data_IF_039596069938
#
_entry.id   IF_039596069938
#
_cell.length_a   1.000
_cell.length_b   1.000
_cell.length_c   1.000
_cell.angle_alpha   90.00
_cell.angle_beta   90.00
_cell.angle_gamma   90.00
#
_symmetry.space_group_name_H-M   'P 1'
#
loop_
_entity.id
_entity.type
_entity.pdbx_description
1 polymer ?
#
# COMPACT_ATOMS: atom_id res chain seq x y z
N UNK A 1 -8.78 -20.40 4.59
CA UNK A 1 -8.53 -18.71 4.68
C UNK A 1 -7.27 -18.80 4.14
N UNK A 2 -7.64 -17.64 3.07
CA UNK A 2 -5.82 -17.12 2.36
C UNK A 2 -4.83 -16.79 3.33
N UNK A 3 -3.73 -16.71 3.53
CA UNK A 3 -2.43 -16.04 3.99
C UNK A 3 -1.71 -15.71 3.14
N UNK A 4 -2.37 -14.27 3.15
CA UNK A 4 -1.70 -13.43 2.61
C UNK A 4 -0.52 -12.71 3.74
N UNK A 5 -0.12 -13.02 4.98
CA UNK A 5 0.88 -12.79 6.08
C UNK A 5 2.37 -13.19 5.83
N UNK A 6 2.42 -14.95 5.00
CA UNK A 6 2.96 -15.43 4.58
C UNK A 6 4.17 -15.04 3.02
N UNK A 7 3.32 -14.75 2.35
CA UNK A 7 3.62 -13.99 1.49
C UNK A 7 4.42 -12.62 1.30
N UNK A 8 3.05 -11.54 1.98
CA UNK A 8 3.97 -10.85 1.99
C UNK A 8 5.20 -10.55 3.07
N UNK A 9 5.53 -11.56 3.82
CA UNK A 9 6.79 -11.27 4.78
C UNK A 9 7.91 -12.13 3.81
N UNK A 10 7.67 -13.32 3.21
CA UNK A 10 8.43 -13.46 2.42
C UNK A 10 8.99 -12.46 1.57
N UNK A 11 8.38 -11.34 0.55
CA UNK A 11 8.53 -10.27 -0.08
C UNK A 11 9.17 -9.06 0.54
N UNK A 12 9.52 -9.12 1.72
CA UNK A 12 9.40 -7.93 2.83
C UNK A 12 9.93 -8.12 3.97
N UNK A 13 11.14 -9.11 4.13
CA UNK A 13 11.85 -9.49 4.85
C UNK A 13 12.39 -8.37 6.13
N UNK A 14 12.75 -7.61 5.28
CA UNK A 14 13.21 -6.06 6.49
C UNK A 14 12.44 -5.67 7.30
N UNK A 15 11.05 -5.39 6.56
CA UNK A 15 9.97 -4.65 7.43
C UNK A 15 9.69 -5.63 8.59
N UNK A 16 9.39 -6.88 8.30
CA UNK A 16 9.18 -7.90 9.70
C UNK A 16 10.35 -8.12 10.32
N UNK A 17 11.31 -8.00 10.31
CA UNK A 17 12.50 -7.89 10.73
C UNK A 17 12.24 -6.35 11.69
N UNK A 18 12.35 -5.58 11.13
CA UNK A 18 12.44 -4.28 12.25
C UNK A 18 10.54 -4.13 13.18
N UNK A 19 9.75 -4.74 12.92
CA UNK A 19 8.51 -4.67 13.29
C UNK A 19 8.60 -5.02 15.21
N UNK A 20 10.02 -5.88 15.70
CA UNK A 20 10.21 -5.79 16.90
C UNK A 20 11.26 -4.84 17.40
N UNK A 21 11.34 -3.47 16.73
CA UNK A 21 11.83 -1.78 17.47
C UNK A 21 10.92 -1.37 17.49
N UNK A 22 11.58 -0.14 17.50
CA UNK A 22 11.12 1.40 17.29
C UNK A 22 10.28 1.52 16.13
N UNK A 23 9.19 2.72 16.65
CA UNK A 23 8.25 3.48 15.11
C UNK A 23 9.48 4.23 14.14
N UNK A 24 10.33 4.89 14.61
CA UNK A 24 11.07 5.87 13.80
C UNK A 24 12.29 5.09 12.78
N UNK A 25 13.06 4.03 13.31
CA UNK A 25 13.55 3.22 11.98
C UNK A 25 12.62 2.30 11.52
N UNK A 26 11.28 1.67 12.30
CA UNK A 26 10.75 1.18 10.65
C UNK A 26 10.05 2.33 9.88
N UNK A 27 9.82 3.20 10.53
CA UNK A 27 9.55 4.54 9.29
C UNK A 27 10.66 4.61 8.49
N UNK A 28 11.55 4.72 8.26
CA UNK A 28 13.14 4.88 7.12
C UNK A 28 12.70 3.31 6.46
N UNK A 29 13.04 1.92 7.06
CA UNK A 29 12.90 0.69 6.42
C UNK A 29 11.70 0.65 4.88
N UNK A 30 10.57 1.21 6.45
CA UNK A 30 9.44 0.92 5.09
C UNK A 30 9.21 2.19 4.03
N UNK A 31 9.96 3.49 4.27
CA UNK A 31 10.48 4.37 3.13
C UNK A 31 11.42 3.40 1.81
N UNK A 32 12.77 2.80 2.61
CA UNK A 32 13.51 2.45 1.65
C UNK A 32 12.88 1.14 0.76
N UNK A 33 12.51 0.28 1.45
CA UNK A 33 11.76 -1.12 0.93
C UNK A 33 11.01 -0.71 -0.20
N UNK A 34 9.94 0.70 0.07
CA UNK A 34 9.19 0.92 -0.91
C UNK A 34 9.68 1.67 -1.94
N UNK A 35 10.57 2.37 -2.09
CA UNK A 35 11.02 2.93 -2.97
C UNK A 35 12.13 1.98 -4.14
N UNK A 36 12.89 0.67 -3.51
CA UNK A 36 13.37 0.00 -4.01
C UNK A 36 12.25 -1.18 -4.48
N UNK A 37 11.31 -1.54 -4.23
CA UNK A 37 10.25 -2.11 -4.95
C UNK A 37 9.55 -1.23 -6.34
N UNK A 38 9.65 0.13 -6.00
CA UNK A 38 9.39 0.72 -6.82
C UNK A 38 10.14 0.83 -8.25
N UNK A 39 11.56 0.09 -8.02
CA UNK A 39 12.74 0.03 -8.99
C UNK A 39 13.90 0.84 -8.89
N UNK A 40 13.39 2.14 -8.01
CA UNK A 40 14.45 3.18 -7.77
C UNK A 40 14.98 2.83 -6.38
N UNK A 41 16.30 4.23 -6.69
CA UNK A 41 17.42 4.02 -5.02
C UNK A 41 17.02 5.52 -5.13
N UNK A 42 16.95 5.62 -2.92
CA UNK A 42 16.74 6.90 -2.82
C UNK A 42 18.01 8.04 -3.01
N UNK A 43 17.83 8.94 -3.70
CA UNK A 43 18.83 9.77 -4.44
C UNK A 43 19.52 10.69 -3.82
N UNK A 44 18.74 10.73 -2.64
CA UNK A 44 18.83 12.33 -1.62
C UNK A 44 18.17 12.36 -0.26
N UNK A 45 18.68 11.05 0.82
CA UNK A 45 17.78 11.17 2.14
C UNK A 45 18.83 11.79 2.88
N UNK A 46 17.85 12.70 4.13
CA UNK A 46 18.71 12.77 5.40
C UNK A 46 18.59 11.49 6.05
N UNK A 47 20.10 11.30 6.67
CA UNK A 47 20.54 10.23 7.11
C UNK A 47 19.74 9.33 8.25
N UNK A 48 18.38 9.94 8.94
CA UNK A 48 17.90 9.90 9.96
C UNK A 48 16.61 10.22 9.75
N UNK A 49 15.37 9.25 10.09
CA UNK A 49 14.07 9.20 10.16
C UNK A 49 13.84 10.60 11.51
N UNK A 50 12.61 11.29 11.00
CA UNK A 50 12.19 12.47 12.37
C UNK A 50 12.05 11.39 13.63
N UNK A 51 11.86 11.94 14.71
CA UNK A 51 11.29 10.99 15.99
C UNK A 51 9.53 11.00 15.91
N UNK A 52 8.84 10.01 16.01
CA UNK A 52 7.95 9.34 15.67
C UNK A 52 7.44 8.94 16.92
N UNK A 53 5.98 9.71 17.83
CA UNK A 53 5.64 10.08 19.13
C UNK A 53 3.86 9.45 18.97
N UNK A 54 3.76 8.76 19.87
CA UNK A 54 2.39 8.49 19.75
C UNK A 54 1.18 9.18 20.93
N UNK A 55 0.02 9.21 20.66
CA UNK A 55 -0.56 10.38 21.82
C UNK A 55 -1.71 8.87 22.63
N UNK A 56 -1.04 8.01 22.46
CA UNK A 56 -1.25 6.93 23.21
C UNK A 56 -0.15 6.08 23.84
N UNK A 57 -0.02 5.17 24.98
CA UNK A 57 1.17 4.22 24.95
C UNK A 57 1.21 3.16 23.94
N UNK A 58 2.07 2.74 23.37
CA UNK A 58 2.71 1.24 22.63
C UNK A 58 4.27 1.43 23.24
N UNK A 59 3.68 0.23 23.40
CA UNK A 59 5.41 -0.31 23.31
C UNK A 59 6.69 -0.46 22.36
N UNK A 60 5.86 -1.03 21.29
CA UNK A 60 6.81 -0.98 20.48
C UNK A 60 6.20 -1.27 18.80
N UNK A 61 6.63 -1.29 17.81
CA UNK A 61 6.22 -1.39 16.29
C UNK A 61 5.40 -2.70 16.40
N UNK A 62 5.88 -3.96 16.90
CA UNK A 62 4.90 -5.26 16.70
C UNK A 62 3.87 -4.83 17.54
N UNK A 63 3.08 -4.60 18.31
CA UNK A 63 1.98 -4.21 19.52
C UNK A 63 1.46 -3.15 18.57
N UNK A 64 1.72 -2.05 18.12
CA UNK A 64 1.17 -1.26 17.22
C UNK A 64 0.48 -2.24 15.85
N UNK A 65 1.37 -2.59 15.51
CA UNK A 65 0.84 -3.78 13.78
C UNK A 65 -0.12 -4.47 14.17
N UNK A 66 -0.04 -5.20 15.46
CA UNK A 66 -1.07 -5.98 15.62
C UNK A 66 -2.10 -5.53 16.10
N UNK A 67 -2.89 -4.45 16.44
CA UNK A 67 -3.71 -3.39 16.95
C UNK A 67 -4.34 -3.36 15.35
N UNK A 68 -3.49 -2.66 14.52
CA UNK A 68 -3.95 -1.87 13.34
C UNK A 68 -4.08 -2.71 12.06
N UNK A 69 -3.10 -3.59 11.87
CA UNK A 69 -2.35 -3.90 10.63
C UNK A 69 -1.45 -3.30 9.95
N UNK A 70 -0.91 -4.02 9.41
CA UNK A 70 0.67 -3.24 8.36
C UNK A 70 0.05 -2.38 7.43
N UNK A 71 -0.95 -1.91 6.78
CA UNK A 71 -1.21 -1.63 6.02
C UNK A 71 -1.30 -0.14 6.75
N UNK A 72 -1.98 -0.12 7.71
CA UNK A 72 -2.54 1.08 8.31
C UNK A 72 -2.02 1.39 9.06
N UNK A 73 -0.51 0.88 9.69
CA UNK A 73 0.87 1.58 9.92
C UNK A 73 1.48 1.99 9.01
N UNK A 74 1.63 1.77 7.85
CA UNK A 74 2.35 1.92 6.63
C UNK A 74 1.94 3.09 6.14
N UNK A 75 0.78 3.53 6.07
CA UNK A 75 0.35 4.78 5.92
C UNK A 75 0.36 6.01 6.69
N UNK A 76 -0.10 5.80 8.32
CA UNK A 76 0.10 6.97 9.57
C UNK A 76 1.87 7.06 9.23
N UNK A 77 2.61 5.86 9.04
CA UNK A 77 4.50 6.47 9.39
C UNK A 77 4.71 7.22 8.18
N UNK A 78 4.32 7.32 6.95
CA UNK A 78 4.39 7.82 6.06
C UNK A 78 3.70 9.23 4.85
N UNK A 79 2.22 9.06 5.36
CA UNK A 79 1.32 9.87 4.61
C UNK A 79 1.71 11.07 5.12
N UNK A 80 1.65 11.81 6.24
CA UNK A 80 1.30 12.64 6.75
C UNK A 80 2.51 13.60 6.49
N UNK A 81 3.75 13.82 6.75
CA UNK A 81 5.45 14.62 6.74
C UNK A 81 6.45 13.73 5.92
N UNK A 82 7.27 14.22 5.72
CA UNK A 82 8.38 13.96 4.74
C UNK A 82 9.46 13.21 5.78
N UNK A 83 10.18 12.47 5.95
CA UNK A 83 10.88 11.11 6.24
C UNK A 83 11.21 11.65 7.52
N UNK A 84 11.90 13.07 7.22
CA UNK A 84 13.01 13.69 8.28
C UNK A 84 12.22 15.05 9.42
N UNK A 85 10.62 14.70 9.50
CA UNK A 85 10.25 15.71 10.10
C UNK A 85 9.50 14.96 11.18
N UNK A 86 9.54 15.21 12.70
CA UNK A 86 8.87 14.44 13.63
C UNK A 86 7.50 14.23 13.39
N UNK A 87 6.88 12.95 13.72
CA UNK A 87 5.81 12.72 13.69
C UNK A 87 5.00 12.14 14.68
N UNK A 88 3.61 13.32 14.81
CA UNK A 88 2.47 12.23 16.03
C UNK A 88 1.77 11.50 15.31
N UNK A 89 1.91 10.05 15.70
CA UNK A 89 0.33 9.23 15.36
C UNK A 89 -0.69 9.65 16.22
N UNK A 90 -1.68 9.94 15.62
CA UNK A 90 -2.78 9.56 16.53
C UNK A 90 -3.51 8.90 16.83
N UNK A 91 -4.27 8.68 17.86
CA UNK A 91 -5.76 7.48 17.03
C UNK A 91 -6.83 8.01 16.11
N UNK A 92 -7.12 9.45 16.04
CA UNK A 92 -7.64 9.53 14.64
C UNK A 92 -7.01 9.88 13.53
N UNK A 93 -5.77 9.69 13.22
CA UNK A 93 -5.17 9.89 11.83
C UNK A 93 -4.82 7.91 11.80
N UNK A 94 -5.25 7.05 12.90
CA UNK A 94 -5.07 5.91 12.42
C UNK A 94 -6.17 5.41 11.59
N UNK A 95 -7.71 6.18 12.35
CA UNK A 95 -8.93 5.76 12.09
C UNK A 95 -9.07 6.14 10.57
N UNK A 96 -8.26 7.72 10.65
CA UNK A 96 -8.69 7.87 9.04
C UNK A 96 -7.85 6.92 7.75
N UNK A 97 -6.86 6.81 8.29
CA UNK A 97 -5.93 5.81 7.44
C UNK A 97 -6.82 4.48 7.06
N UNK A 98 -7.38 4.19 8.56
CA UNK A 98 -8.43 2.53 8.04
C UNK A 98 -10.20 2.86 7.60
N UNK A 99 -10.34 3.90 7.71
CA UNK A 99 -11.61 4.19 6.80
C UNK A 99 -11.33 4.59 5.43
N UNK A 100 -10.09 5.24 5.18
CA UNK A 100 -9.71 5.40 4.08
C UNK A 100 -9.55 3.91 3.04
N UNK A 101 -8.98 3.29 3.47
CA UNK A 101 -8.71 1.83 3.08
C UNK A 101 -9.82 1.10 2.85
N UNK A 102 -11.25 1.22 3.95
CA UNK A 102 -12.29 0.74 4.16
C UNK A 102 -12.88 0.88 2.78
N UNK A 103 -13.13 2.34 2.81
CA UNK A 103 -13.46 2.85 1.37
C UNK A 103 -12.83 2.47 0.01
N UNK A 104 -11.57 2.29 -0.47
CA UNK A 104 -10.91 1.41 -1.27
C UNK A 104 -11.26 0.11 -1.81
N UNK A 105 -11.31 -0.65 -0.14
CA UNK A 105 -12.17 -1.88 -0.40
C UNK A 105 -13.25 -1.80 -1.18
N UNK A 106 -14.21 -1.59 -0.39
CA UNK A 106 -15.59 -1.32 -0.34
C UNK A 106 -15.86 -1.22 -2.12
N UNK A 107 -14.87 -0.06 -2.32
CA UNK A 107 -15.61 0.14 -3.80
C UNK A 107 -15.16 -0.78 -4.64
N UNK A 108 -13.85 -1.39 -4.78
CA UNK A 108 -13.15 -2.14 -5.28
C UNK A 108 -13.80 -3.94 -5.29
N UNK A 109 -14.16 -3.81 -4.10
CA UNK A 109 -14.28 -5.57 -3.74
C UNK A 109 -15.22 -6.49 -4.75
N UNK A 110 -16.43 -5.47 -4.62
CA UNK A 110 -17.32 -6.00 -5.94
C UNK A 110 -17.19 -6.57 -7.08
N UNK A 111 -15.84 -6.72 -7.48
CA UNK A 111 -15.81 -7.36 -9.26
C UNK A 111 -16.37 -8.82 -9.32
N UNK A 112 -17.14 -8.79 -10.03
CA UNK A 112 -17.12 -10.24 -10.39
C UNK A 112 -16.19 -11.04 -11.12
N UNK A 113 -15.92 -12.03 -10.38
CA UNK A 113 -14.47 -12.68 -11.29
C UNK A 113 -15.05 -13.18 -12.37
N UNK A 114 -14.61 -11.92 -13.69
CA UNK A 114 -14.70 -12.51 -14.79
C UNK A 114 -13.66 -13.97 -15.09
N UNK A 115 -14.83 -14.97 -15.44
CA UNK A 115 -14.36 -16.31 -15.74
C UNK A 115 -13.16 -16.64 -16.68
N UNK A 116 -12.59 -15.77 -17.32
CA UNK A 116 -11.78 -15.51 -17.99
C UNK A 116 -9.83 -15.11 -17.01
N UNK A 117 -9.43 -16.54 -16.81
CA UNK A 117 -7.86 -16.25 -16.21
C UNK A 117 -7.40 -15.94 -17.05
N UNK A 118 -6.68 -14.32 -17.16
CA UNK A 118 -5.12 -14.44 -17.59
C UNK A 118 -4.26 -13.79 -16.58
N UNK A 119 -3.41 -15.07 -16.97
CA UNK A 119 -1.60 -14.95 -17.38
C UNK A 119 -1.18 -14.53 -15.71
N UNK A 120 0.06 -15.99 -15.37
CA UNK A 120 0.96 -15.65 -14.43
C UNK A 120 1.59 -14.26 -14.33
N UNK A 121 1.62 -13.48 -13.25
CA UNK A 121 1.92 -12.55 -12.92
C UNK A 121 3.00 -11.67 -13.58
N UNK A 122 2.61 -10.70 -14.69
CA UNK A 122 3.38 -9.74 -15.22
C UNK A 122 4.40 -9.11 -14.79
N UNK A 123 5.50 -9.56 -14.71
CA UNK A 123 6.36 -8.57 -14.22
C UNK A 123 5.95 -7.20 -14.30
N UNK A 124 5.79 -6.62 -13.17
CA UNK A 124 5.04 -4.81 -13.44
C UNK A 124 6.02 -4.11 -13.49
N UNK A 125 5.39 -3.83 -15.14
CA UNK A 125 6.32 -3.03 -16.03
C UNK A 125 7.03 -1.65 -15.17
N UNK A 126 7.75 -1.11 -15.14
CA UNK A 126 8.76 0.18 -14.70
C UNK A 126 7.64 1.67 -14.63
N UNK A 127 6.85 1.14 -16.34
CA UNK A 127 6.20 2.20 -16.21
C UNK A 127 4.34 2.07 -15.19
N UNK A 128 4.52 1.49 -14.77
CA UNK A 128 3.08 0.90 -13.50
C UNK A 128 3.71 1.85 -12.13
N UNK A 129 4.67 2.30 -11.84
CA UNK A 129 4.76 2.99 -10.88
C UNK A 129 5.49 4.61 -11.07
N UNK A 130 5.00 4.99 -12.44
CA UNK A 130 5.52 6.48 -12.69
C UNK A 130 5.38 7.36 -12.18
N UNK A 131 3.59 7.20 -12.07
CA UNK A 131 3.16 8.73 -11.23
C UNK A 131 3.56 7.96 -9.23
N UNK A 132 4.35 7.44 -9.23
CA UNK A 132 4.85 7.58 -7.63
C UNK A 132 6.08 7.40 -7.76
N UNK A 133 7.17 7.15 -8.78
CA UNK A 133 8.29 6.91 -9.10
C UNK A 133 9.16 8.43 -8.42
N UNK A 134 8.72 9.50 -9.07
CA UNK A 134 9.29 11.04 -8.99
C UNK A 134 9.52 11.17 -7.07
N UNK A 135 8.40 11.16 -6.60
CA UNK A 135 8.79 11.60 -5.25
C UNK A 135 8.53 10.57 -4.72
N UNK A 136 8.46 9.49 -4.85
CA UNK A 136 9.53 7.93 -4.12
C UNK A 136 11.09 8.63 -3.83
N UNK A 137 12.00 8.31 -5.38
CA UNK A 137 13.05 8.30 -5.52
C UNK A 137 14.14 9.67 -4.27
N UNK A 138 12.41 10.70 -4.21
CA UNK A 138 12.98 12.27 -4.03
C UNK A 138 12.87 11.92 -2.35
N UNK A 139 12.48 11.02 -1.79
CA UNK A 139 12.29 10.52 -0.28
C UNK A 139 11.01 10.92 -0.17
N UNK A 140 10.02 11.61 -0.91
CA UNK A 140 8.78 12.17 -0.65
C UNK A 140 7.53 11.13 -0.48
N UNK A 141 7.71 10.43 0.92
CA UNK A 141 6.51 9.07 0.49
C UNK A 141 5.35 9.25 0.86
N UNK A 142 5.10 10.92 1.88
CA UNK A 142 3.93 11.53 1.67
C UNK A 142 3.73 12.24 0.32
N UNK A 143 3.88 12.82 -0.23
CA UNK A 143 3.48 13.19 -2.14
C UNK A 143 3.39 12.02 -2.65
N UNK A 144 3.95 10.48 -2.25
CA UNK A 144 3.58 9.60 -3.11
C UNK A 144 1.85 8.92 -2.99
N UNK A 145 1.96 9.03 -1.62
CA UNK A 145 0.89 8.74 -0.60
C UNK A 145 -0.64 9.67 -1.14
N UNK A 146 -0.38 10.92 -1.35
CA UNK A 146 -1.07 11.76 -1.85
C UNK A 146 -1.39 11.45 -3.07
N UNK A 147 -0.49 11.34 -4.25
CA UNK A 147 -0.66 10.90 -5.54
C UNK A 147 -1.39 9.68 -5.53
N UNK A 148 -1.59 8.67 -4.59
CA UNK A 148 -2.25 7.56 -4.85
C UNK A 148 -3.48 7.51 -3.96
N UNK A 149 -4.00 8.84 -3.51
CA UNK A 149 -5.32 8.83 -3.31
C UNK A 149 -5.43 9.57 -4.15
N UNK A 150 -4.92 10.63 -5.01
CA UNK A 150 -5.96 10.98 -6.25
C UNK A 150 -5.89 9.76 -7.28
N UNK A 151 -4.97 9.45 -7.49
CA UNK A 151 -5.87 8.05 -8.53
C UNK A 151 -6.87 7.19 -8.13
N UNK A 152 -7.10 7.33 -6.91
CA UNK A 152 -8.49 6.56 -5.89
C UNK A 152 -9.35 7.34 -6.48
N UNK A 153 -9.28 8.90 -6.53
CA UNK A 153 -10.43 9.72 -6.39
C UNK A 153 -11.06 9.80 -8.47
N UNK A 154 -9.79 9.68 -8.92
CA UNK A 154 -10.28 10.03 -10.11
C UNK A 154 -10.69 8.79 -10.81
N UNK A 155 -10.37 7.51 -10.18
CA UNK A 155 -11.55 6.19 -10.48
C UNK A 155 -12.77 6.14 -10.24
N UNK A 156 -12.99 6.80 -8.98
CA UNK A 156 -14.22 6.89 -8.61
C UNK A 156 -15.20 8.07 -9.10
N UNK A 157 -14.55 8.96 -9.40
CA UNK A 157 -15.24 10.29 -10.71
C UNK A 157 -15.70 9.65 -11.72
N UNK A 158 -14.69 8.90 -12.39
CA UNK A 158 -15.17 8.37 -13.84
C UNK A 158 -16.10 7.46 -13.65
N UNK A 159 -16.51 6.73 -12.68
CA UNK A 159 -17.37 5.76 -12.05
C UNK A 159 -18.68 5.91 -12.18
N UNK A 160 -18.88 7.22 -11.59
CA UNK A 160 -19.97 8.07 -11.29
C UNK A 160 -20.16 8.97 -13.15
N UNK A 161 -19.48 9.45 -13.66
CA UNK A 161 -19.33 10.10 -14.79
C UNK A 161 -19.76 9.14 -15.92
N UNK A 162 -19.68 7.70 -16.12
CA UNK A 162 -19.79 6.74 -16.79
C UNK A 162 -21.43 6.14 -16.65
N UNK A 163 -21.83 6.09 -15.31
CA UNK A 163 -23.12 5.10 -14.80
C UNK A 163 -24.35 6.40 -15.66
N UNK A 164 -23.98 7.37 -16.27
CA UNK A 164 -24.75 8.47 -17.05
C UNK A 164 -25.10 8.61 -18.44
N UNK A 165 -24.01 7.66 -18.68
CA UNK A 165 -23.10 7.46 -20.36
C UNK A 165 -22.82 6.14 -20.55
N UNK A 166 -23.80 5.17 -21.29
CA UNK A 166 -24.06 3.49 -21.63
C UNK A 166 -22.44 3.44 -22.06
N UNK A 167 -21.99 2.48 -22.18
CA UNK A 167 -21.03 1.78 -22.64
C UNK A 167 -19.44 2.70 -23.34
N UNK A 168 -18.64 3.14 -22.44
CA UNK A 168 -16.97 3.06 -23.26
C UNK A 168 -15.89 2.40 -21.93
N UNK A 169 -15.37 1.08 -22.52
CA UNK A 169 -14.62 0.69 -21.77
C UNK A 169 -13.66 0.95 -20.33
N UNK A 170 -14.09 1.17 -19.41
CA UNK A 170 -13.10 1.38 -18.07
C UNK A 170 -11.79 1.14 -19.03
N UNK A 171 -10.49 1.77 -18.28
CA UNK A 171 -9.26 1.78 -18.49
C UNK A 171 -9.11 0.65 -17.66
N UNK A 172 -8.58 -0.65 -18.58
CA UNK A 172 -8.25 -1.24 -17.42
C UNK A 172 -6.54 -1.27 -16.90
N UNK A 173 -6.19 -0.25 -17.57
CA UNK A 173 -4.97 0.33 -17.50
C UNK A 173 -5.20 1.43 -15.97
N UNK A 174 -5.42 2.18 -15.57
CA UNK A 174 -5.59 2.66 -14.82
C UNK A 174 -6.14 2.20 -13.05
N UNK A 175 -6.95 1.02 -13.13
CA UNK A 175 -7.18 0.51 -12.00
C UNK A 175 -5.88 -0.61 -11.97
N UNK A 176 -5.59 -1.27 -12.90
CA UNK A 176 -4.45 -2.30 -12.67
C UNK A 176 -3.23 -1.20 -11.88
N UNK A 177 -2.81 0.09 -12.80
CA UNK A 177 -2.20 0.84 -12.13
C UNK A 177 -1.85 1.38 -10.77
N UNK A 178 -3.68 1.05 -10.22
CA UNK A 178 -3.94 1.76 -8.98
C UNK A 178 -3.13 0.81 -8.13
N UNK A 179 -4.14 -0.34 -8.22
CA UNK A 179 -3.74 -1.29 -7.38
C UNK A 179 -2.01 -2.16 -7.29
N UNK A 180 -1.98 -1.70 -8.43
CA UNK A 180 -0.09 -2.14 -8.57
C UNK A 180 1.23 -1.30 -7.34
N UNK A 181 0.17 0.11 -7.70
CA UNK A 181 0.68 1.02 -6.92
C UNK A 181 0.17 1.01 -5.25
N UNK A 182 -0.73 0.55 -4.71
CA UNK A 182 -1.64 0.16 -3.71
C UNK A 182 -0.83 -0.61 -3.02
N UNK A 183 -0.12 -1.81 -3.52
CA UNK A 183 0.62 -2.84 -3.22
C UNK A 183 1.48 -2.74 -2.52
N UNK A 184 2.36 -1.14 -3.01
CA UNK A 184 3.57 -0.63 -2.71
C UNK A 184 3.41 -0.26 -0.83
N UNK A 185 2.53 0.36 -0.39
CA UNK A 185 1.85 0.71 1.08
C UNK A 185 1.32 -0.16 1.15
N UNK A 186 0.50 -0.73 0.83
CA UNK A 186 -1.11 -1.64 1.60
C UNK A 186 -0.75 -2.70 0.93
N UNK A 187 -0.03 -4.30 0.72
CA UNK A 187 0.14 -4.98 0.52
C UNK A 187 -1.08 -6.08 0.82
N UNK A 188 -1.72 -6.04 1.64
CA UNK A 188 -2.85 -6.99 2.04
C UNK A 188 -3.95 -6.64 2.11
N UNK A 189 -4.53 -5.18 1.78
CA UNK A 189 -5.15 -4.76 0.63
C UNK A 189 -5.25 -4.99 -0.69
N UNK A 190 -4.19 -4.52 -0.91
CA UNK A 190 -3.50 -4.17 -2.35
C UNK A 190 -3.67 -5.96 -3.11
N UNK A 191 -3.23 -6.73 -2.20
CA UNK A 191 -3.09 -8.11 -2.71
C UNK A 191 -4.19 -8.78 -2.93
N UNK A 192 -5.53 -8.52 -2.05
CA UNK A 192 -6.88 -9.30 -1.96
C UNK A 192 -7.56 -8.54 -2.98
N UNK A 193 -7.42 -7.54 -3.46
CA UNK A 193 -8.64 -6.50 -4.54
C UNK A 193 -7.80 -7.05 -6.07
N UNK A 194 -6.00 -7.01 -5.64
CA UNK A 194 -5.71 -7.69 -7.00
C UNK A 194 -6.01 -9.05 -7.84
N UNK A 195 -6.55 -10.15 -6.54
CA UNK A 195 -7.00 -11.50 -6.59
C UNK A 195 -8.23 -11.39 -6.58
N UNK A 196 -9.08 -10.43 -6.55
CA UNK A 196 -10.57 -10.27 -6.79
C UNK A 196 -10.77 -9.89 -8.71
N UNK A 197 -9.79 -9.00 -8.75
CA UNK A 197 -9.55 -8.57 -10.42
C UNK A 197 -9.21 -9.30 -10.66
N UNK A 198 -8.72 -10.62 -10.53
CA UNK A 198 -8.08 -12.11 -11.78
C UNK A 198 -6.68 -11.56 -12.19
N UNK A 199 -6.41 -9.82 -11.37
CA UNK A 199 -4.74 -9.89 -11.91
C UNK A 199 -3.96 -10.66 -11.29
N UNK A 200 -3.70 -11.43 -10.18
CA UNK A 200 -2.76 -12.64 -9.93
C UNK A 200 -3.40 -13.63 -9.36
N UNK A 201 -3.04 -15.10 -9.15
CA UNK A 201 -3.04 -15.93 -8.69
C UNK A 201 -2.72 -15.90 -7.14
N UNK A 202 -3.32 -16.38 -5.94
CA UNK A 202 -2.68 -16.56 -4.52
C UNK A 202 -2.22 -17.62 -4.99
N UNK A 203 -0.89 -17.56 -3.94
CA UNK A 203 0.28 -18.25 -4.08
C UNK A 203 -0.11 -19.59 -3.25
N UNK A 204 -0.55 -20.92 -3.72
CA UNK A 204 -0.61 -22.23 -2.49
C UNK A 204 0.47 -21.95 -2.10
N UNK A 205 0.70 -21.81 -0.62
CA UNK A 205 2.37 -21.71 0.00
C UNK A 205 1.86 -22.96 1.15
N UNK A 206 2.22 -23.93 1.32
CA UNK A 206 2.56 -25.21 2.17
C UNK A 206 2.08 -24.68 3.57
N UNK A 207 0.93 -25.09 4.24
CA UNK A 207 0.29 -24.48 5.49
C UNK A 207 -1.63 -24.39 4.99
N UNK A 208 -1.97 -25.10 4.05
CA UNK A 208 -3.55 -24.71 3.81
C UNK A 208 -3.77 -26.02 4.33
N UNK A 209 -4.41 -26.07 5.85
CA UNK A 209 -5.35 -27.13 5.98
C UNK A 209 -5.91 -27.85 5.03
N UNK A 210 -6.41 -28.59 4.72
CA UNK A 210 -7.22 -29.77 3.74
C UNK A 210 -8.21 -29.53 4.50
#
# INVERSE_FOLDING_TARGET
MRDWGFFVAQQRPNIYAALSGPLSPLRQILAESITSMAGGELVATPTTSGKVTTDFVVPDARTMCQEVGLDVLTLALLADVPLHRPLLITQNSLIGHWRWLRLVWRTLADATPTSECVKPMPVTPKSTFATLYPPLVAGRSNVAIANLRTMFQNLTARSETQSMQNSLSESPDALHSFLANLTLFCPFIGYDLLCRHGLIKAPWIKGSIE
#
